data_IF_341321378959
#
_entry.id   IF_341321378959
#
_cell.length_a   1.000
_cell.length_b   1.000
_cell.length_c   1.000
_cell.angle_alpha   90.00
_cell.angle_beta   90.00
_cell.angle_gamma   90.00
#
_symmetry.space_group_name_H-M   'P 1'
#
loop_
_entity.id
_entity.type
_entity.pdbx_description
1 polymer ?
#
# COMPACT_ATOMS: atom_id res chain seq x y z
N UNK A 1 -1.93 -51.86 -90.39
CA UNK A 1 -2.61 -50.58 -90.49
C UNK A 1 -3.51 -50.26 -89.37
N UNK A 2 -3.68 -49.30 -88.46
CA UNK A 2 -4.16 -49.00 -87.23
C UNK A 2 -3.83 -49.44 -85.64
N UNK A 3 -2.71 -48.38 -85.01
CA UNK A 3 -3.17 -47.40 -84.11
C UNK A 3 -4.82 -48.64 -82.89
N UNK A 4 -4.63 -48.25 -81.77
CA UNK A 4 -3.97 -46.98 -81.20
C UNK A 4 -3.61 -48.05 -79.44
N UNK A 5 -2.77 -47.31 -79.14
CA UNK A 5 -2.82 -46.31 -77.47
C UNK A 5 -4.40 -46.30 -76.45
N UNK A 6 -3.70 -46.89 -75.12
CA UNK A 6 -4.20 -46.28 -74.39
C UNK A 6 -2.80 -46.42 -73.08
N UNK A 7 -2.96 -45.38 -72.77
CA UNK A 7 -1.69 -44.93 -71.53
C UNK A 7 -2.47 -44.87 -70.26
N UNK A 8 -1.56 -45.22 -69.38
CA UNK A 8 -1.52 -45.06 -67.99
C UNK A 8 -2.35 -44.27 -67.25
N UNK A 9 -2.88 -43.83 -66.34
CA UNK A 9 -2.52 -42.98 -65.14
C UNK A 9 -3.83 -43.30 -64.02
N UNK A 10 -3.90 -44.05 -62.88
CA UNK A 10 -4.88 -43.27 -61.95
C UNK A 10 -4.45 -42.34 -61.16
N UNK A 11 -5.29 -41.40 -60.85
CA UNK A 11 -5.45 -40.38 -60.57
C UNK A 11 -5.86 -40.84 -58.61
N UNK A 12 -4.57 -40.67 -58.12
CA UNK A 12 -4.57 -40.91 -56.64
C UNK A 12 -4.85 -39.13 -55.69
N UNK A 13 -6.05 -38.98 -55.66
CA UNK A 13 -6.60 -37.57 -54.36
C UNK A 13 -5.69 -37.98 -53.63
N UNK A 14 -4.71 -37.22 -53.13
CA UNK A 14 -4.36 -36.81 -52.08
C UNK A 14 -4.89 -35.75 -51.11
N UNK A 15 -5.65 -36.37 -50.16
CA UNK A 15 -6.18 -34.75 -49.22
C UNK A 15 -5.12 -34.59 -48.38
N UNK A 16 -4.86 -33.10 -48.48
CA UNK A 16 -3.90 -31.98 -47.98
C UNK A 16 -4.32 -32.47 -46.48
N UNK A 17 -4.14 -32.81 -45.71
CA UNK A 17 -4.75 -32.28 -43.89
C UNK A 17 -4.08 -30.83 -43.70
N UNK A 18 -4.48 -29.68 -43.57
CA UNK A 18 -4.53 -28.60 -43.13
C UNK A 18 -4.65 -28.51 -41.89
N UNK A 19 -3.77 -28.61 -41.32
CA UNK A 19 -3.22 -28.50 -39.27
C UNK A 19 -3.22 -26.77 -39.31
N UNK A 20 -4.65 -26.45 -38.72
CA UNK A 20 -4.38 -25.13 -38.32
C UNK A 20 -2.95 -25.24 -36.65
N UNK A 21 -2.55 -24.41 -37.11
CA UNK A 21 -2.03 -24.03 -36.06
C UNK A 21 -1.99 -22.84 -35.51
N UNK A 22 -3.22 -23.38 -34.16
CA UNK A 22 -3.93 -22.00 -33.12
C UNK A 22 -2.25 -21.72 -32.16
N UNK A 23 -2.33 -20.78 -32.58
CA UNK A 23 -1.04 -19.85 -31.77
C UNK A 23 -1.65 -19.54 -30.82
N UNK A 24 -1.32 -19.70 -29.62
CA UNK A 24 -2.47 -19.04 -28.72
C UNK A 24 -1.31 -18.36 -28.06
N UNK A 25 -1.54 -17.01 -28.27
CA UNK A 25 -0.84 -15.85 -27.85
C UNK A 25 -0.87 -16.26 -25.68
N UNK A 26 0.02 -16.82 -25.86
CA UNK A 26 0.29 -16.53 -24.12
C UNK A 26 0.62 -15.05 -23.79
N UNK A 27 -0.64 -14.02 -23.64
CA UNK A 27 -0.06 -13.49 -22.45
C UNK A 27 0.57 -13.29 -21.74
N UNK A 28 1.73 -12.42 -21.68
CA UNK A 28 2.03 -12.28 -20.32
C UNK A 28 1.53 -11.45 -19.21
N UNK A 29 0.83 -12.33 -17.99
CA UNK A 29 0.18 -11.70 -17.22
C UNK A 29 1.74 -10.42 -16.72
N UNK A 30 1.51 -9.20 -16.20
CA UNK A 30 2.32 -8.47 -15.96
C UNK A 30 1.71 -8.75 -14.27
N UNK A 31 2.39 -9.84 -13.85
CA UNK A 31 2.52 -9.81 -12.20
C UNK A 31 3.08 -8.92 -11.84
N UNK A 32 3.00 -7.27 -12.16
CA UNK A 32 3.59 -6.62 -11.42
C UNK A 32 3.23 -6.80 -9.67
N UNK A 33 4.00 -7.18 -8.95
CA UNK A 33 3.60 -7.55 -7.41
C UNK A 33 3.45 -6.04 -7.46
N UNK A 34 2.39 -5.15 -7.05
CA UNK A 34 1.72 -3.82 -6.45
C UNK A 34 3.05 -4.04 -5.16
N UNK A 35 3.92 -3.12 -5.03
CA UNK A 35 4.19 -3.08 -4.06
C UNK A 35 3.28 -2.51 -2.88
N UNK A 36 2.53 -3.07 -2.05
CA UNK A 36 1.84 -2.36 -0.97
C UNK A 36 0.91 -1.55 -1.57
N UNK A 37 0.40 -2.13 -2.18
CA UNK A 37 -0.94 -2.14 -3.70
C UNK A 37 -0.78 -0.80 -4.08
N UNK A 38 0.68 -0.08 -4.47
CA UNK A 38 0.87 0.86 -5.06
C UNK A 38 1.22 1.34 -6.20
N UNK A 39 0.74 1.54 -7.62
CA UNK A 39 1.28 1.82 -8.91
C UNK A 39 3.14 2.63 -8.83
N UNK A 40 3.49 2.72 -9.89
CA UNK A 40 4.65 2.70 -9.93
C UNK A 40 4.86 4.43 -9.93
N UNK A 41 3.85 4.86 -10.47
CA UNK A 41 3.98 6.49 -10.40
C UNK A 41 3.67 6.87 -9.16
N UNK A 42 3.13 6.27 -8.43
CA UNK A 42 2.63 6.53 -6.82
C UNK A 42 4.15 6.32 -6.10
N UNK A 43 5.18 5.06 -6.30
CA UNK A 43 6.16 4.94 -5.74
C UNK A 43 7.24 6.16 -6.07
N UNK A 44 7.26 6.55 -7.45
CA UNK A 44 8.23 7.22 -7.40
C UNK A 44 7.84 8.48 -7.22
N UNK A 45 6.72 9.33 -7.44
CA UNK A 45 6.35 10.57 -6.30
C UNK A 45 6.63 10.38 -4.97
N UNK A 46 6.43 9.36 -3.94
CA UNK A 46 6.75 9.02 -2.81
C UNK A 46 8.30 9.32 -2.45
N UNK A 47 9.20 8.07 -3.55
CA UNK A 47 10.51 8.99 -3.99
C UNK A 47 11.08 9.84 -4.05
N UNK A 48 10.48 10.98 -4.42
CA UNK A 48 10.97 11.99 -4.57
C UNK A 48 10.80 13.19 -3.40
N UNK A 49 10.39 12.36 -1.99
CA UNK A 49 10.15 13.49 -1.10
C UNK A 49 12.48 13.39 -0.43
N UNK A 50 13.36 12.36 -1.51
CA UNK A 50 14.47 12.01 -1.05
C UNK A 50 14.83 11.14 0.34
N UNK A 51 13.77 10.62 1.10
CA UNK A 51 13.72 9.79 2.49
C UNK A 51 13.34 8.48 2.46
N UNK A 52 13.37 7.69 3.71
CA UNK A 52 13.11 6.60 3.70
C UNK A 52 11.50 6.52 3.68
N UNK A 53 10.94 5.85 2.89
CA UNK A 53 9.09 5.35 2.66
C UNK A 53 9.05 4.36 2.95
N UNK A 54 8.54 4.05 4.33
CA UNK A 54 7.65 3.18 4.91
C UNK A 54 6.14 3.18 4.33
N UNK A 55 6.41 1.42 4.15
CA UNK A 55 4.29 1.31 3.46
C UNK A 55 4.75 -0.18 3.72
N UNK A 56 3.33 -0.60 4.05
CA UNK A 56 2.95 -1.63 4.60
C UNK A 56 3.24 -3.32 3.27
N UNK A 57 4.15 -3.98 3.91
CA UNK A 57 3.83 -5.35 3.12
C UNK A 57 3.07 -6.14 3.19
N UNK A 58 2.17 -6.04 4.29
CA UNK A 58 0.74 -6.85 4.04
C UNK A 58 -0.27 -5.59 4.74
N UNK A 59 -1.17 -5.89 3.82
CA UNK A 59 -2.24 -5.36 3.39
C UNK A 59 -3.72 -5.89 3.45
N UNK A 60 -4.82 -6.12 4.44
CA UNK A 60 -6.02 -6.62 4.68
C UNK A 60 -6.92 -6.83 3.12
N UNK A 61 -7.18 -7.87 3.05
CA UNK A 61 -8.06 -8.56 1.86
C UNK A 61 -8.76 -7.28 1.61
N UNK A 62 -9.54 -7.14 0.44
CA UNK A 62 -10.07 -6.04 -0.18
C UNK A 62 -10.18 -5.07 -0.30
N UNK A 63 -8.40 -4.58 0.53
CA UNK A 63 -8.02 -3.02 0.44
C UNK A 63 -7.26 -2.75 -0.70
N UNK A 64 -7.50 -1.69 -0.72
CA UNK A 64 -6.70 -0.65 -1.78
C UNK A 64 -6.32 0.49 -1.32
N UNK A 65 -4.81 0.68 -2.07
CA UNK A 65 -5.04 2.50 -2.19
C UNK A 65 -5.85 3.10 -2.80
N UNK A 66 -6.59 4.16 -1.92
CA UNK A 66 -7.51 5.04 -2.39
C UNK A 66 -6.84 6.81 -2.63
N UNK A 67 -5.54 6.67 -1.93
CA UNK A 67 -4.97 8.10 -2.25
C UNK A 67 -4.25 8.33 -1.66
N UNK A 68 -3.11 8.88 -2.08
CA UNK A 68 -1.43 9.19 -1.74
C UNK A 68 -1.29 10.66 -1.53
N UNK A 69 -1.01 11.18 -0.68
CA UNK A 69 -0.66 12.73 -0.11
C UNK A 69 0.61 12.62 -0.15
N UNK A 70 1.55 13.36 -0.52
CA UNK A 70 2.76 14.15 -0.30
C UNK A 70 2.87 15.75 -0.23
N UNK A 71 3.62 15.87 0.44
CA UNK A 71 4.11 17.46 0.78
C UNK A 71 5.28 17.18 1.04
N UNK A 72 5.85 17.82 -0.22
CA UNK A 72 7.60 18.20 -0.17
C UNK A 72 7.98 19.93 0.47
N UNK A 73 9.23 19.86 1.04
CA UNK A 73 9.28 21.11 1.45
C UNK A 73 10.91 20.83 1.13
N UNK A 74 10.67 21.96 -0.44
CA UNK A 74 11.89 22.48 -0.88
C UNK A 74 12.75 23.59 -0.57
N UNK A 75 12.24 24.27 -0.07
CA UNK A 75 12.59 25.42 0.80
C UNK A 75 13.36 25.46 2.50
N UNK A 76 13.40 24.23 3.04
CA UNK A 76 13.26 24.10 4.52
C UNK A 76 12.31 24.18 5.38
N UNK A 77 12.67 25.15 6.27
CA UNK A 77 12.04 25.32 7.78
C UNK A 77 10.88 26.44 7.04
N UNK A 78 11.15 27.01 6.25
CA UNK A 78 10.20 28.37 6.13
C UNK A 78 9.00 28.11 5.22
N UNK A 79 8.61 26.63 4.88
CA UNK A 79 7.56 26.50 3.72
C UNK A 79 6.70 25.21 4.64
N UNK A 80 8.04 24.42 5.63
CA UNK A 80 7.29 23.41 6.30
C UNK A 80 7.93 23.59 7.61
N UNK A 81 6.88 24.08 8.78
CA UNK A 81 7.40 23.81 10.09
C UNK A 81 7.86 22.58 10.56
N UNK A 82 7.01 21.29 10.08
CA UNK A 82 6.70 20.00 10.06
C UNK A 82 8.24 19.21 9.54
N UNK A 83 8.42 19.82 8.57
CA UNK A 83 9.53 19.19 7.52
C UNK A 83 8.61 18.30 6.64
N UNK A 84 8.98 17.28 5.47
CA UNK A 84 8.13 16.85 4.76
C UNK A 84 7.33 15.78 5.22
N UNK A 85 6.02 15.45 4.77
CA UNK A 85 4.87 14.37 4.73
C UNK A 85 4.62 13.85 3.92
N UNK A 86 4.33 12.32 4.18
CA UNK A 86 3.00 11.78 3.46
C UNK A 86 1.98 10.93 4.16
N UNK A 87 0.90 10.60 3.51
CA UNK A 87 -0.08 9.80 3.92
C UNK A 87 -0.45 8.71 2.48
N UNK A 88 -0.86 7.46 2.55
CA UNK A 88 -0.89 6.27 1.77
C UNK A 88 -2.09 5.88 2.53
N UNK A 89 -3.28 6.44 1.76
CA UNK A 89 -4.66 6.00 2.47
C UNK A 89 -5.47 4.71 1.53
N UNK A 90 -5.70 3.88 2.76
CA UNK A 90 -6.34 1.82 2.02
C UNK A 90 -7.73 2.37 2.53
N UNK A 91 -8.45 2.04 1.50
CA UNK A 91 -10.02 1.41 1.70
C UNK A 91 -10.26 0.21 1.13
N UNK A 92 -10.90 0.01 2.01
CA UNK A 92 -11.67 -1.41 1.92
C UNK A 92 -13.13 -1.46 1.99
N UNK A 93 -14.06 -2.54 1.80
CA UNK A 93 -15.07 -2.99 1.34
C UNK A 93 -15.65 -2.08 3.21
N UNK A 94 -17.07 -1.86 3.26
CA UNK A 94 -17.87 -1.52 4.18
C UNK A 94 -17.65 -0.15 5.03
N UNK A 95 -17.10 0.49 3.75
CA UNK A 95 -16.15 2.28 3.96
C UNK A 95 -15.29 2.18 5.14
N UNK A 96 -14.80 0.63 5.42
CA UNK A 96 -13.69 0.61 6.16
C UNK A 96 -12.64 1.27 5.51
N UNK A 97 -11.74 1.83 6.50
CA UNK A 97 -10.29 2.57 6.16
C UNK A 97 -9.09 2.85 7.04
N UNK A 98 -7.53 2.65 6.75
CA UNK A 98 -6.61 3.26 7.47
C UNK A 98 -5.99 4.19 6.74
N UNK A 99 -4.75 4.43 7.25
CA UNK A 99 -3.92 5.74 6.39
C UNK A 99 -1.72 4.78 7.05
N UNK A 100 -1.38 5.01 6.14
CA UNK A 100 -0.02 4.83 6.90
C UNK A 100 0.55 6.33 6.44
N UNK A 101 1.12 6.97 7.68
CA UNK A 101 1.12 8.08 7.50
C UNK A 101 2.47 8.78 8.17
N UNK A 102 3.27 9.83 7.73
CA UNK A 102 4.44 9.98 7.95
C UNK A 102 4.89 11.46 8.22
N UNK A 103 5.87 11.95 9.19
CA UNK A 103 6.07 13.39 9.56
C UNK A 103 7.41 13.62 9.63
N UNK A 104 8.25 14.67 9.44
CA UNK A 104 9.84 15.38 9.08
C UNK A 104 9.35 15.18 11.16
N UNK A 105 8.55 16.18 11.82
CA UNK A 105 8.52 16.34 13.17
C UNK A 105 7.18 16.56 13.49
N UNK A 106 7.16 17.51 14.68
CA UNK A 106 5.84 18.16 15.73
C UNK A 106 5.60 16.43 16.12
N UNK A 107 5.79 15.85 16.78
CA UNK A 107 5.34 14.34 17.08
C UNK A 107 4.91 14.28 18.28
N UNK A 108 4.01 13.49 18.62
CA UNK A 108 3.42 13.56 20.37
C UNK A 108 2.31 13.03 19.94
N UNK A 109 1.65 12.54 20.98
CA UNK A 109 0.28 11.46 20.78
C UNK A 109 -0.67 11.63 22.16
N UNK A 110 -1.59 11.76 22.55
CA UNK A 110 -1.86 11.05 23.59
C UNK A 110 -2.06 10.04 23.78
N UNK A 111 -2.49 9.32 24.61
CA UNK A 111 -2.78 7.78 24.82
C UNK A 111 -4.80 7.25 24.89
N UNK A 112 -4.70 5.92 24.47
CA UNK A 112 -6.33 6.09 24.22
C UNK A 112 -6.56 4.75 25.69
N UNK A 113 -7.84 4.99 26.12
CA UNK A 113 -8.50 3.77 26.97
C UNK A 113 -7.58 2.61 26.99
N UNK A 114 -7.29 1.38 25.60
CA UNK A 114 -6.63 0.26 25.59
C UNK A 114 -5.44 0.68 24.56
N UNK A 115 -4.43 -0.17 24.83
CA UNK A 115 -2.83 -0.50 24.14
C UNK A 115 -2.37 -1.92 23.66
N UNK A 116 -1.91 -2.31 22.55
CA UNK A 116 -1.89 -3.53 21.96
C UNK A 116 -0.22 -3.04 21.53
N UNK A 117 1.06 -4.71 21.99
CA UNK A 117 2.25 -4.00 21.39
C UNK A 117 2.66 -4.67 20.32
N UNK A 118 3.15 -3.68 19.53
CA UNK A 118 3.70 -3.69 18.27
C UNK A 118 5.11 -4.04 18.51
N UNK A 119 5.87 -5.61 17.53
CA UNK A 119 6.99 -5.52 17.01
C UNK A 119 7.42 -5.41 15.78
N UNK A 120 7.93 -4.16 15.52
CA UNK A 120 7.76 -4.19 14.00
C UNK A 120 9.22 -4.52 13.61
N UNK A 121 9.73 -5.23 12.68
CA UNK A 121 11.38 -6.00 11.96
C UNK A 121 12.16 -4.64 11.55
N UNK A 122 11.14 -3.00 11.22
CA UNK A 122 12.25 -2.05 10.54
C UNK A 122 12.15 -1.33 11.53
N UNK A 123 11.45 -0.84 12.60
CA UNK A 123 11.28 0.06 13.84
C UNK A 123 11.31 -0.64 15.68
N UNK A 124 11.19 -1.47 15.62
CA UNK A 124 11.44 -2.53 16.74
C UNK A 124 10.03 -2.18 17.66
N UNK A 125 10.37 -2.64 18.96
CA UNK A 125 9.25 -2.31 20.25
C UNK A 125 8.14 -1.19 19.97
N UNK A 126 6.59 -0.98 19.92
CA UNK A 126 5.54 0.32 19.97
C UNK A 126 5.10 -0.55 20.78
N UNK A 127 3.81 0.63 20.41
CA UNK A 127 2.68 1.00 21.05
C UNK A 127 1.41 0.89 19.83
N UNK A 128 0.25 0.05 19.70
CA UNK A 128 -0.56 0.66 19.17
C UNK A 128 -1.79 1.05 20.55
N UNK A 129 -2.17 2.24 20.00
CA UNK A 129 -3.38 2.79 20.87
C UNK A 129 -4.85 2.71 20.58
N UNK A 130 -5.82 2.26 21.10
CA UNK A 130 -7.42 2.43 20.64
C UNK A 130 -8.32 2.56 21.41
N UNK A 131 -9.54 3.02 21.25
CA UNK A 131 -10.80 2.94 21.93
C UNK A 131 -10.98 4.83 22.13
N UNK A 132 -11.72 5.64 23.04
CA UNK A 132 -12.04 6.44 23.38
C UNK A 132 -10.38 7.22 23.96
N UNK A 133 -10.20 8.43 23.61
CA UNK A 133 -9.09 9.37 24.37
C UNK A 133 -9.71 8.97 25.92
N UNK A 134 -8.78 9.46 26.89
CA UNK A 134 -9.01 9.38 28.31
C UNK A 134 -9.55 10.64 28.38
N UNK A 135 -10.34 10.30 29.60
CA UNK A 135 -11.37 11.24 30.05
C UNK A 135 -10.59 13.04 30.30
N UNK A 136 -9.64 12.20 30.79
CA UNK A 136 -9.14 13.72 31.31
C UNK A 136 -8.07 14.47 30.14
N UNK A 137 -8.27 14.37 29.37
CA UNK A 137 -7.60 14.85 27.64
C UNK A 137 -8.62 15.61 27.06
N UNK A 138 -10.17 15.61 26.99
CA UNK A 138 -11.03 16.03 26.22
C UNK A 138 -12.41 16.21 26.60
N UNK A 139 -13.10 17.46 27.13
CA UNK A 139 -13.85 17.73 27.39
C UNK A 139 -14.91 17.07 25.89
N UNK A 140 -15.40 16.84 25.54
CA UNK A 140 -16.48 15.89 24.85
C UNK A 140 -16.32 14.77 23.34
N UNK A 141 -17.57 14.01 23.79
CA UNK A 141 -17.64 12.45 22.65
C UNK A 141 -16.84 12.60 21.60
N UNK A 142 -15.55 12.11 21.86
CA UNK A 142 -14.51 12.06 20.84
C UNK A 142 -14.65 10.15 20.35
N UNK A 143 -15.33 9.99 19.08
CA UNK A 143 -15.14 8.67 18.97
C UNK A 143 -14.39 7.79 18.93
N UNK A 144 -14.37 6.58 18.90
CA UNK A 144 -13.57 5.62 19.12
C UNK A 144 -12.48 5.93 18.07
N UNK A 145 -11.43 5.59 18.28
CA UNK A 145 -10.03 5.91 16.91
C UNK A 145 -9.54 4.69 17.63
N UNK A 146 -7.81 4.70 16.46
CA UNK A 146 -6.96 3.55 16.66
C UNK A 146 -5.69 4.44 15.67
N UNK A 147 -4.76 4.24 16.48
CA UNK A 147 -3.42 4.48 16.16
C UNK A 147 -1.92 3.92 16.25
N UNK A 148 -1.15 4.62 15.80
CA UNK A 148 -0.01 3.45 16.41
C UNK A 148 0.54 5.09 17.13
N UNK A 149 1.66 4.69 17.88
CA UNK A 149 2.45 5.89 18.59
C UNK A 149 3.45 5.93 16.97
N UNK A 150 4.08 7.03 16.66
CA UNK A 150 5.64 7.69 15.96
C UNK A 150 6.38 6.89 16.02
N UNK A 151 6.68 5.83 14.85
CA UNK A 151 7.86 5.15 14.78
C UNK A 151 9.28 5.93 14.11
N UNK A 152 10.15 5.21 14.28
CA UNK A 152 11.46 6.26 13.82
C UNK A 152 12.32 6.91 14.80
N UNK A 153 13.09 6.43 15.11
CA UNK A 153 14.24 7.00 15.59
C UNK A 153 15.06 8.04 14.40
N UNK A 154 14.55 9.29 13.75
CA UNK A 154 14.66 10.32 13.10
C UNK A 154 16.01 10.92 14.02
N UNK A 155 16.22 10.94 15.36
CA UNK A 155 17.75 11.26 15.99
C UNK A 155 18.59 10.78 15.57
N UNK A 156 19.29 9.15 15.42
CA UNK A 156 19.62 8.44 14.78
C UNK A 156 20.20 8.42 13.72
N UNK A 157 18.80 8.70 13.02
CA UNK A 157 18.45 8.19 10.89
C UNK A 157 18.02 9.83 10.15
N UNK A 158 18.45 10.56 10.21
CA UNK A 158 18.03 12.03 9.55
C UNK A 158 16.82 11.86 8.38
N UNK A 159 17.42 10.53 7.98
CA UNK A 159 16.65 9.84 6.21
C UNK A 159 15.15 9.35 6.68
N UNK A 160 15.09 9.08 7.78
CA UNK A 160 13.38 8.50 8.28
C UNK A 160 12.93 9.89 8.71
N UNK A 161 11.72 8.94 8.24
CA UNK A 161 10.64 9.98 8.79
C UNK A 161 10.05 9.52 9.81
N UNK A 162 9.47 10.31 11.16
CA UNK A 162 7.94 9.60 11.83
C UNK A 162 7.38 8.90 11.20
N UNK A 163 6.99 7.54 11.25
CA UNK A 163 5.84 6.93 10.52
C UNK A 163 4.75 6.44 11.88
N UNK A 164 3.39 6.18 11.52
CA UNK A 164 2.45 5.84 12.15
C UNK A 164 0.82 5.23 11.28
N UNK A 165 0.94 4.14 11.99
CA UNK A 165 -0.31 4.18 11.39
C UNK A 165 -1.37 4.40 12.16
N UNK A 166 -2.72 4.50 11.27
CA UNK A 166 -3.83 6.36 11.59
C UNK A 166 -4.92 5.15 11.21
N UNK A 167 -6.52 5.24 11.84
CA UNK A 167 -7.42 5.18 11.70
C UNK A 167 -8.30 5.67 11.70
N UNK A 168 -9.62 5.61 11.16
CA UNK A 168 -10.69 6.50 11.60
C UNK A 168 -10.64 7.56 12.61
N UNK A 169 -11.15 8.55 12.50
CA UNK A 169 -10.90 9.95 13.61
C UNK A 169 -8.95 10.30 14.20
N UNK A 170 -8.16 9.57 13.97
CA UNK A 170 -6.47 9.61 14.02
C UNK A 170 -6.11 11.06 13.22
N UNK A 171 -6.95 10.96 11.92
CA UNK A 171 -6.18 12.43 11.11
C UNK A 171 -7.24 13.10 10.22
N UNK A 172 -6.75 13.84 9.51
CA UNK A 172 -7.77 14.48 8.51
C UNK A 172 -8.01 13.36 6.98
N UNK A 173 -6.89 12.82 6.98
CA UNK A 173 -7.33 11.93 6.20
C UNK A 173 -8.00 10.06 5.61
N UNK A 174 -8.21 10.01 7.08
CA UNK A 174 -8.97 8.97 7.79
C UNK A 174 -10.32 9.52 8.32
N UNK A 175 -10.78 9.96 7.67
CA UNK A 175 -12.22 10.51 8.32
C UNK A 175 -13.55 10.21 7.74
N UNK A 176 -14.24 9.81 8.73
CA UNK A 176 -15.94 9.30 8.13
C UNK A 176 -15.88 8.18 7.89
N UNK A 177 -15.18 6.95 8.53
CA UNK A 177 -14.52 5.41 7.86
C UNK A 177 -14.79 4.81 9.22
N UNK A 178 -15.23 3.43 8.87
CA UNK A 178 -14.69 2.18 9.67
C UNK A 178 -13.43 1.95 9.92
N UNK A 179 -12.81 2.01 11.20
CA UNK A 179 -11.69 1.33 11.38
C UNK A 179 -12.09 -0.11 11.21
N UNK A 180 -10.34 -0.39 10.92
CA UNK A 180 -9.97 -1.63 10.98
C UNK A 180 -10.12 -2.59 12.55
N UNK A 181 -10.05 -3.80 12.64
CA UNK A 181 -9.61 -4.28 14.50
C UNK A 181 -8.44 -3.73 14.82
N UNK A 182 -8.13 -3.46 15.94
CA UNK A 182 -6.80 -3.65 16.57
C UNK A 182 -5.57 -4.65 16.26
N UNK A 183 -5.92 -6.17 16.30
CA UNK A 183 -5.31 -6.66 15.88
C UNK A 183 -4.90 -6.64 14.54
N UNK A 184 -5.47 -6.62 13.24
CA UNK A 184 -5.30 -6.37 12.30
C UNK A 184 -4.76 -5.24 11.86
N UNK A 185 -4.59 -3.70 12.91
CA UNK A 185 -3.69 -3.10 12.56
C UNK A 185 -2.52 -2.83 13.04
N UNK A 186 -2.65 -3.70 14.15
CA UNK A 186 -0.81 -4.01 14.60
C UNK A 186 -0.19 -5.30 12.88
N UNK A 187 -1.03 -6.11 12.89
CA UNK A 187 -0.56 -6.76 11.51
C UNK A 187 0.19 -6.20 10.42
N UNK A 188 -0.54 -4.75 10.26
CA UNK A 188 -0.26 -4.01 9.42
C UNK A 188 0.84 -3.19 9.55
N UNK A 189 0.32 -3.04 11.11
CA UNK A 189 1.84 -1.70 11.34
C UNK A 189 2.97 -1.96 11.34
N UNK A 190 3.44 -3.78 12.08
CA UNK A 190 4.06 -4.91 12.24
C UNK A 190 4.76 -5.43 10.83
N UNK A 191 4.36 -4.99 9.70
CA UNK A 191 4.45 -5.36 8.31
C UNK A 191 5.10 -4.10 7.71
N UNK A 192 5.61 -2.86 8.16
CA UNK A 192 6.17 -1.81 7.49
C UNK A 192 7.59 -2.63 7.35
N UNK A 193 7.81 -2.07 6.04
CA UNK A 193 9.43 -2.49 5.41
C UNK A 193 9.41 -1.03 4.43
N UNK A 194 10.74 -0.79 4.20
CA UNK A 194 11.45 0.50 3.29
C UNK A 194 11.34 0.49 2.29
N UNK A 195 11.06 1.32 1.48
CA UNK A 195 10.63 1.00 -0.16
C UNK A 195 12.20 1.69 -0.66
N UNK A 196 13.12 1.16 -1.63
CA UNK A 196 14.05 1.98 -1.81
C UNK A 196 13.72 2.54 -3.63
#
# INVERSE_FOLDING_TARGET
MFKDFINVSKLLILAASVSLLTTACFQPVQSQTALAGLTENQIQRLKSLNRKIAVPAYIPPGFKVADVQIKSCPDGISSCRFGPSYAIVYQGENNSCFAIEATGGGVGGPVLEFELPINSPVFGKSQLYYGRFDHEMREGNASPTIFSDWLGDVANNPNLLFVRFAGSGASQFVQNCNNISPEEAVKVTESLVFIN
#
